data_IF_691491194559
#
_entry.id   IF_691491194559
#
_cell.length_a   1.000
_cell.length_b   1.000
_cell.length_c   1.000
_cell.angle_alpha   90.00
_cell.angle_beta   90.00
_cell.angle_gamma   90.00
#
_symmetry.space_group_name_H-M   'P 1'
#
loop_
_entity.id
_entity.type
_entity.pdbx_description
1 polymer ?
#
# COMPACT_ATOMS: atom_id res chain seq x y z
N UNK A 1 13.75 5.45 -1.84
CA UNK A 1 13.25 5.84 -3.24
C UNK A 1 13.24 4.51 -3.91
N UNK A 2 14.18 3.29 -4.17
CA UNK A 2 13.80 2.49 -4.62
C UNK A 2 13.02 0.97 -4.41
N UNK A 3 12.60 1.42 -3.11
CA UNK A 3 11.60 0.49 -2.30
C UNK A 3 10.45 0.91 -2.73
N UNK A 4 10.10 2.66 -2.91
CA UNK A 4 8.69 2.89 -3.23
C UNK A 4 8.05 2.59 -4.41
N UNK A 5 9.51 2.64 -5.35
CA UNK A 5 9.40 2.96 -6.77
C UNK A 5 8.63 1.11 -7.03
N UNK A 6 9.55 0.45 -6.40
CA UNK A 6 9.26 -0.98 -6.91
C UNK A 6 8.01 -0.69 -6.42
N UNK A 7 7.22 -0.45 -4.79
CA UNK A 7 6.02 -1.08 -4.49
C UNK A 7 4.97 -0.56 -5.56
N UNK A 8 5.34 1.01 -5.52
CA UNK A 8 4.07 1.88 -6.63
C UNK A 8 4.06 0.58 -8.27
N UNK A 9 4.97 0.33 -8.28
CA UNK A 9 5.14 -0.38 -9.76
C UNK A 9 4.21 -2.04 -9.60
N UNK A 10 4.87 -2.49 -8.63
CA UNK A 10 4.32 -3.58 -8.14
C UNK A 10 2.93 -3.83 -8.00
N UNK A 11 2.31 -2.65 -7.68
CA UNK A 11 1.01 -2.37 -7.01
C UNK A 11 -0.15 -2.22 -8.09
N UNK A 12 0.63 -1.36 -8.80
CA UNK A 12 -0.15 -1.35 -10.10
C UNK A 12 -0.32 -2.07 -11.44
N UNK A 13 0.42 -3.34 -11.80
CA UNK A 13 0.76 -4.56 -11.94
C UNK A 13 -0.59 -4.92 -11.58
N UNK A 14 -0.13 -5.32 -10.03
CA UNK A 14 -1.62 -6.28 -9.42
C UNK A 14 -2.75 -5.29 -9.71
N UNK A 15 -3.33 -3.84 -9.42
CA UNK A 15 -4.53 -3.49 -10.05
C UNK A 15 -4.98 -3.73 -11.19
N UNK A 16 -3.74 -3.51 -12.71
CA UNK A 16 -4.54 -3.82 -13.83
C UNK A 16 -4.54 -5.26 -14.05
N UNK A 17 -4.13 -6.42 -13.17
CA UNK A 17 -4.35 -7.85 -13.54
C UNK A 17 -5.42 -7.83 -12.85
N UNK A 18 -5.81 -7.38 -11.43
CA UNK A 18 -7.22 -7.88 -10.80
C UNK A 18 -8.07 -7.13 -11.75
N UNK A 19 -8.12 -5.73 -12.51
CA UNK A 19 -9.20 -4.78 -13.21
C UNK A 19 -9.57 -6.24 -14.50
N UNK A 20 -8.20 -6.86 -15.00
CA UNK A 20 -9.25 -7.44 -16.46
C UNK A 20 -9.51 -8.55 -15.77
N UNK A 21 -9.02 -9.24 -14.57
CA UNK A 21 -9.67 -10.68 -14.27
C UNK A 21 -11.16 -11.00 -13.88
N UNK A 22 -11.64 -9.38 -13.00
CA UNK A 22 -12.85 -8.74 -12.58
C UNK A 22 -13.69 -7.85 -13.46
N UNK A 23 -13.04 -8.02 -14.88
CA UNK A 23 -13.58 -6.82 -16.16
C UNK A 23 -14.22 -5.63 -15.34
N UNK A 24 -13.39 -4.99 -14.60
CA UNK A 24 -14.05 -3.67 -14.51
C UNK A 24 -12.47 -3.05 -14.80
N UNK A 25 -13.18 -1.59 -15.03
CA UNK A 25 -12.51 -0.52 -15.86
C UNK A 25 -11.05 -0.27 -15.11
N UNK A 26 -9.95 0.41 -15.74
CA UNK A 26 -8.35 -0.22 -15.73
C UNK A 26 -8.39 0.75 -14.67
N UNK A 27 -8.46 1.97 -14.32
CA UNK A 27 -8.35 3.31 -14.43
C UNK A 27 -9.56 2.98 -12.17
N UNK A 28 -10.18 2.39 -12.37
CA UNK A 28 -10.68 1.85 -11.01
C UNK A 28 -9.99 0.84 -10.29
N UNK A 29 -9.67 -0.28 -10.93
CA UNK A 29 -7.97 -1.00 -10.80
C UNK A 29 -6.94 -0.36 -10.02
N UNK A 30 -6.68 0.82 -10.99
CA UNK A 30 -5.73 1.35 -10.55
C UNK A 30 -5.82 2.78 -9.39
N UNK A 31 -6.75 3.26 -9.29
CA UNK A 31 -7.28 3.73 -7.91
C UNK A 31 -7.21 2.79 -6.90
N UNK A 32 -7.61 1.74 -7.11
CA UNK A 32 -8.24 0.65 -5.46
C UNK A 32 -6.08 0.73 -5.21
N UNK A 33 -5.49 -0.01 -6.29
CA UNK A 33 -4.63 -0.35 -6.04
C UNK A 33 -3.06 0.64 -5.11
N UNK A 34 -3.46 1.83 -5.21
CA UNK A 34 -2.81 3.21 -5.12
C UNK A 34 -2.56 3.40 -3.77
N UNK A 35 -3.91 2.77 -2.77
CA UNK A 35 -4.10 2.79 -0.94
C UNK A 35 -2.75 2.41 -0.86
N UNK A 36 -1.82 2.01 -1.27
CA UNK A 36 -0.12 1.36 -0.21
C UNK A 36 -0.38 0.94 1.15
N UNK A 37 -1.23 1.08 1.82
CA UNK A 37 -1.27 0.91 3.19
C UNK A 37 -2.30 1.24 3.94
N UNK A 38 -3.19 2.45 3.44
CA UNK A 38 -3.38 3.80 4.37
C UNK A 38 -4.91 3.28 4.31
N UNK A 39 -5.68 1.69 4.40
CA UNK A 39 -6.69 1.28 4.58
C UNK A 39 -7.81 1.88 5.33
N UNK A 40 -7.95 3.22 5.99
CA UNK A 40 -8.85 4.49 6.59
C UNK A 40 -9.09 5.70 5.36
N UNK A 41 -8.24 5.80 4.88
CA UNK A 41 -8.18 6.77 3.32
C UNK A 41 -8.47 6.39 2.04
N UNK A 42 -7.93 5.10 2.12
CA UNK A 42 -8.39 3.89 0.98
C UNK A 42 -9.82 4.03 1.02
N UNK A 43 -10.32 3.71 2.10
CA UNK A 43 -12.15 3.39 2.00
C UNK A 43 -12.93 4.46 1.92
N UNK A 44 -12.47 5.57 2.74
CA UNK A 44 -13.24 6.49 2.42
C UNK A 44 -13.16 7.13 0.73
N UNK A 45 -12.13 7.55 0.37
CA UNK A 45 -11.58 7.93 -1.21
C UNK A 45 -12.09 7.49 -2.22
N UNK A 46 -12.25 5.88 -2.02
CA UNK A 46 -13.08 5.00 -3.26
C UNK A 46 -14.47 5.25 -3.25
N UNK A 47 -15.12 4.69 -1.37
CA UNK A 47 -16.79 5.25 -1.31
C UNK A 47 -16.64 6.17 -1.44
N UNK A 48 -16.21 7.52 -1.58
CA UNK A 48 -17.01 8.94 -2.38
C UNK A 48 -17.03 8.75 -3.80
N UNK A 49 -15.62 8.21 -4.09
CA UNK A 49 -15.72 7.92 -5.94
C UNK A 49 -16.57 7.54 -6.49
N UNK A 50 -16.51 5.93 -5.95
CA UNK A 50 -17.37 4.82 -6.81
C UNK A 50 -18.13 4.27 -5.78
N UNK A 51 -18.47 4.45 -4.57
CA UNK A 51 -20.10 4.48 -3.52
C UNK A 51 -19.07 3.01 -2.94
N UNK A 52 -20.10 2.63 -1.92
CA UNK A 52 -19.80 1.87 -0.94
C UNK A 52 -18.69 1.12 -0.79
N UNK A 53 -19.56 -0.36 -1.74
CA UNK A 53 -19.00 -1.26 -2.08
C UNK A 53 -17.58 -1.14 -2.73
N UNK A 54 -17.14 -0.38 -3.36
CA UNK A 54 -15.79 -0.28 -3.56
C UNK A 54 -14.86 0.23 -2.52
N UNK A 55 -15.47 1.50 -1.38
CA UNK A 55 -14.52 1.80 -0.38
C UNK A 55 -14.53 0.78 0.58
N UNK A 56 -15.42 -0.50 0.29
CA UNK A 56 -15.70 -1.56 1.94
C UNK A 56 -14.51 -2.37 0.83
N UNK A 57 -14.19 -2.62 -0.24
CA UNK A 57 -13.70 -3.51 -0.90
C UNK A 57 -11.88 -3.21 -0.60
N UNK A 58 -11.86 -1.72 -1.00
CA UNK A 58 -10.38 -0.89 -0.86
C UNK A 58 -9.86 -0.99 0.69
N UNK A 59 -10.63 -0.33 1.02
CA UNK A 59 -10.38 -0.62 2.78
C UNK A 59 -10.04 -2.19 3.47
N UNK A 60 -10.81 -3.18 3.04
CA UNK A 60 -10.39 -4.96 3.39
C UNK A 60 -8.81 -4.94 2.45
N UNK A 61 -8.63 -4.45 1.41
CA UNK A 61 -7.61 -5.07 0.75
C UNK A 61 -6.38 -4.30 1.17
N UNK A 62 -6.15 -2.87 1.95
CA UNK A 62 -5.28 -2.06 2.67
C UNK A 62 -4.97 -2.91 4.02
N UNK A 63 -6.26 -3.48 4.56
CA UNK A 63 -6.35 -3.65 5.64
C UNK A 63 -5.59 -5.31 6.08
N UNK A 64 -6.03 -6.03 4.73
CA UNK A 64 -5.03 -7.37 4.66
C UNK A 64 -4.15 -7.19 4.28
N UNK A 65 -3.65 -6.22 3.52
CA UNK A 65 -2.26 -6.14 3.52
C UNK A 65 -1.10 -6.19 4.57
N UNK A 66 -1.91 -5.09 5.45
CA UNK A 66 -1.26 -4.86 7.16
C UNK A 66 -0.98 -6.00 7.76
N UNK A 67 -2.07 -6.53 7.56
CA UNK A 67 -1.85 -7.88 8.96
C UNK A 67 -1.24 -9.37 8.04
N UNK A 68 -0.90 -9.21 6.83
CA UNK A 68 -0.18 -9.94 6.22
C UNK A 68 1.38 -9.47 6.45
N UNK A 69 1.73 -7.92 6.54
CA UNK A 69 2.85 -6.98 6.52
C UNK A 69 3.06 -7.50 8.12
N UNK A 70 2.36 -7.60 8.70
CA UNK A 70 3.00 -7.62 10.07
C UNK A 70 3.08 -9.12 10.34
N UNK A 71 3.10 -10.51 10.01
CA UNK A 71 3.54 -11.56 9.66
C UNK A 71 4.71 -11.94 9.10
N UNK A 72 4.67 -11.19 7.79
CA UNK A 72 6.02 -11.31 7.07
C UNK A 72 7.22 -10.31 7.31
N UNK A 73 7.27 -9.32 8.05
CA UNK A 73 8.57 -8.87 8.37
C UNK A 73 9.15 -9.33 9.61
N UNK A 74 8.75 -10.07 10.76
CA UNK A 74 9.68 -10.58 11.21
C UNK A 74 10.89 -12.20 10.77
N UNK A 75 9.27 -12.87 9.67
CA UNK A 75 10.11 -13.63 9.29
C UNK A 75 11.11 -13.23 8.29
N UNK A 76 11.11 -12.10 7.38
CA UNK A 76 11.63 -11.36 6.27
C UNK A 76 12.92 -10.56 6.33
N UNK A 77 12.75 -10.32 7.53
CA UNK A 77 13.58 -8.91 7.90
C UNK A 77 15.25 -8.89 8.10
N UNK A 78 14.99 -10.31 8.42
CA UNK A 78 16.88 -10.72 8.83
C UNK A 78 17.25 -10.73 7.63
N UNK A 79 17.00 -11.54 7.03
CA UNK A 79 17.21 -12.05 5.34
C UNK A 79 17.16 -10.71 4.30
N UNK A 80 16.39 -10.01 4.22
CA UNK A 80 15.80 -9.60 2.83
C UNK A 80 14.78 -8.00 4.12
N UNK A 81 15.53 -7.49 4.69
CA UNK A 81 15.24 -6.02 5.12
C UNK A 81 14.72 -5.10 4.23
N UNK A 82 14.86 -4.77 3.37
CA UNK A 82 14.31 -4.30 1.81
C UNK A 82 12.97 -4.74 1.31
N UNK A 83 13.05 -5.68 1.69
CA UNK A 83 11.51 -6.66 0.59
C UNK A 83 10.56 -6.52 2.06
N UNK A 84 11.18 -6.77 3.34
CA UNK A 84 10.15 -6.32 4.32
C UNK A 84 9.71 -4.98 4.22
N UNK A 85 10.54 -4.29 4.42
CA UNK A 85 9.65 -2.65 4.51
C UNK A 85 9.32 -2.48 3.58
N UNK A 86 9.17 -2.70 2.16
CA UNK A 86 8.52 -2.38 1.03
C UNK A 86 7.08 -3.22 0.93
N UNK A 87 7.01 -4.88 2.06
CA UNK A 87 5.95 -4.91 2.02
C UNK A 87 4.49 -3.99 3.04
N UNK A 88 5.41 -3.54 3.89
CA UNK A 88 4.82 -2.77 4.68
C UNK A 88 4.59 -1.70 4.19
N UNK A 89 5.02 -1.26 3.06
CA UNK A 89 4.20 0.05 2.27
C UNK A 89 4.14 1.15 3.02
N UNK A 90 3.25 2.17 2.90
CA UNK A 90 2.99 3.31 3.71
C UNK A 90 2.99 3.34 5.59
N UNK A 91 2.52 1.88 5.88
CA UNK A 91 2.38 1.69 7.68
C UNK A 91 3.86 1.46 7.96
N UNK A 92 5.18 1.42 7.15
CA UNK A 92 6.00 1.17 7.59
C UNK A 92 7.02 2.49 8.41
N UNK A 93 6.23 3.60 8.33
CA UNK A 93 6.68 4.47 9.28
C UNK A 93 5.83 5.08 10.45
N UNK A 94 4.79 3.93 10.62
CA UNK A 94 3.86 3.85 11.60
C UNK A 94 3.74 2.42 12.35
N UNK A 95 2.50 2.02 12.20
CA UNK A 95 2.03 0.88 12.61
C UNK A 95 3.23 -0.38 12.90
N UNK A 96 3.63 -0.53 11.67
CA UNK A 96 4.64 -1.65 11.40
C UNK A 96 5.96 -1.03 12.34
N UNK A 97 6.28 0.08 12.33
CA UNK A 97 7.29 0.71 12.47
C UNK A 97 8.13 -0.14 14.17
N UNK A 98 6.84 -0.48 14.81
CA UNK A 98 7.87 -0.88 16.47
C UNK A 98 8.22 -2.70 15.84
N UNK A 99 7.21 -3.13 15.15
CA UNK A 99 8.15 -4.52 14.49
C UNK A 99 8.89 -4.40 13.31
N UNK A 100 9.14 -3.46 12.96
CA UNK A 100 10.41 -3.54 11.84
C UNK A 100 11.68 -3.09 13.11
N UNK A 101 11.54 -2.16 13.98
CA UNK A 101 12.76 -1.63 14.84
C UNK A 101 12.95 -3.09 16.06
N UNK A 102 12.10 -3.92 16.01
CA UNK A 102 12.75 -4.84 17.35
C UNK A 102 12.80 -5.86 16.59
N UNK A 103 13.02 -6.30 15.31
CA UNK A 103 13.12 -7.64 14.25
C UNK A 103 14.04 -7.20 13.50
N UNK A 104 14.13 -5.83 12.92
CA UNK A 104 14.81 -5.75 11.82
C UNK A 104 16.13 -4.64 12.59
N UNK A 105 16.28 -4.78 13.66
CA UNK A 105 17.01 -3.53 14.06
C UNK A 105 17.02 -2.09 14.22
N UNK A 106 17.78 -1.38 14.67
CA UNK A 106 17.85 0.32 14.79
C UNK A 106 17.92 1.08 13.23
N UNK A 107 18.85 -0.15 12.53
CA UNK A 107 19.43 0.43 11.27
C UNK A 107 18.35 0.20 9.93
N UNK A 108 17.06 -0.27 10.58
CA UNK A 108 16.37 -0.31 9.42
C UNK A 108 15.17 1.21 9.47
N UNK A 109 14.88 1.60 10.83
CA UNK A 109 14.03 2.37 11.12
C UNK A 109 14.46 4.02 10.11
N UNK A 110 15.05 4.60 9.54
CA UNK A 110 15.31 5.48 9.08
C UNK A 110 14.60 5.08 7.99
N UNK A 111 15.44 3.69 7.16
CA UNK A 111 14.56 3.45 5.70
C UNK A 111 13.45 3.17 5.59
N UNK A 112 12.92 2.40 6.45
CA UNK A 112 11.33 2.24 6.82
C UNK A 112 10.34 3.61 6.75
N UNK A 113 11.17 4.80 7.75
CA UNK A 113 10.59 5.92 7.75
C UNK A 113 10.06 6.70 6.56
N UNK A 114 11.58 6.71 5.77
CA UNK A 114 11.61 7.62 4.72
C UNK A 114 10.34 6.74 3.29
N UNK A 115 11.11 5.39 3.27
CA UNK A 115 9.70 5.30 2.22
C UNK A 115 8.12 4.80 2.75
N UNK A 116 7.78 4.27 4.12
CA UNK A 116 6.63 5.10 4.17
C UNK A 116 6.34 6.26 4.15
N UNK A 117 6.69 7.34 4.63
CA UNK A 117 6.59 8.69 4.13
C UNK A 117 6.43 8.81 2.69
N UNK A 118 7.20 8.95 1.66
CA UNK A 118 6.83 8.61 0.55
C UNK A 118 5.42 7.75 0.05
N UNK A 119 5.36 6.78 0.49
CA UNK A 119 4.27 6.00 -0.11
C UNK A 119 3.25 7.11 0.74
N UNK A 120 2.85 7.20 1.83
CA UNK A 120 1.89 7.83 2.49
C UNK A 120 1.64 9.52 1.55
N UNK A 121 2.19 9.95 1.58
CA UNK A 121 2.53 11.37 0.41
C UNK A 121 1.46 10.91 -1.23
N UNK A 122 2.27 9.67 -1.58
CA UNK A 122 1.73 10.04 -2.64
C UNK A 122 0.16 8.82 -2.85
N UNK A 123 -0.10 8.23 -2.09
CA UNK A 123 -1.86 7.77 -1.99
C UNK A 123 -2.51 8.77 -2.28
N UNK A 124 -3.02 9.74 -1.79
CA UNK A 124 -3.57 10.64 -2.16
C UNK A 124 -3.67 11.21 -3.33
N UNK A 125 -2.31 11.73 -3.58
CA UNK A 125 -2.19 11.91 -5.08
C UNK A 125 -2.54 11.13 -5.84
N UNK A 126 -2.31 9.46 -6.39
CA UNK A 126 -2.06 8.79 -7.04
C UNK A 126 -3.71 8.07 -7.12
N UNK A 127 -4.50 8.10 -5.83
CA UNK A 127 -5.43 7.50 -5.61
C UNK A 127 -6.40 8.37 -6.50
N UNK A 128 -6.88 10.14 -6.22
CA UNK A 128 -7.46 11.05 -6.49
C UNK A 128 -7.34 11.10 -7.99
N UNK A 129 -5.53 11.02 -9.03
CA UNK A 129 -5.46 11.10 -9.97
C UNK A 129 -6.40 9.88 -11.10
N UNK A 130 -5.97 8.54 -10.39
CA UNK A 130 -6.79 7.77 -11.44
C UNK A 130 -8.26 7.64 -11.19
N UNK A 131 -9.13 8.26 -10.22
CA UNK A 131 -10.05 8.40 -9.79
C UNK A 131 -10.66 9.50 -11.07
N UNK A 132 -10.09 10.73 -10.99
CA UNK A 132 -10.09 11.62 -12.43
C UNK A 132 -10.31 10.86 -13.50
N UNK A 133 -9.54 10.22 -13.69
CA UNK A 133 -9.07 9.53 -15.26
C UNK A 133 -10.46 7.94 -15.05
N UNK A 134 -10.93 7.79 -14.35
CA UNK A 134 -12.34 6.91 -14.45
C UNK A 134 -13.30 7.42 -14.64
N UNK A 135 -13.55 8.98 -14.78
CA UNK A 135 -15.02 9.07 -14.60
C UNK A 135 -15.15 9.83 -15.40
#
# INVERSE_FOLDING_TARGET
MCIAALVIGSSLVGGAIAATILDIDLYRGFAMASGFGWYSLAGILMGDAFGPVYGGVSFMIELLRELVALVLIPLLIRSRPCTAIGYAGATAMDFTLPVIQTTGGVRCVPVAIVSGFILSLLVPVMMLFFVSLAG
#
